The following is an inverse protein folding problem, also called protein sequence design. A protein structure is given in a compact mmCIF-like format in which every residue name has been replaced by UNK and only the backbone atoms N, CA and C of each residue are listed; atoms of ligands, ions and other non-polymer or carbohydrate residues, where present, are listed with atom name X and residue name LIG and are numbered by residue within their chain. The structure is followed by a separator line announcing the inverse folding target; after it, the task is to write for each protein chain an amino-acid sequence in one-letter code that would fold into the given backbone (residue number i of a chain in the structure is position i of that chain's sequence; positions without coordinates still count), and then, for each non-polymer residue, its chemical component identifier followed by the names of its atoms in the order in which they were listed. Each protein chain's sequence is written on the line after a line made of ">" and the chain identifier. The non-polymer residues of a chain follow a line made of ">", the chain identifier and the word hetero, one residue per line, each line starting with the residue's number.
data_IF_966743220294
#
_entry.id   IF_966743220294
#
_cell.length_a   1.000
_cell.length_b   1.000
_cell.length_c   1.000
_cell.angle_alpha   90.00
_cell.angle_beta   90.00
_cell.angle_gamma   90.00
#
_symmetry.space_group_name_H-M   'P 1'
#
loop_
_entity.id
_entity.type
_entity.pdbx_description
1 polymer ?
#
# COMPACT_ATOMS: atom_id res chain seq x y z
N UNK A 1 -6.15 17.17 -11.28
CA UNK A 1 -4.90 17.18 -9.81
C UNK A 1 -4.93 15.95 -8.98
N UNK A 2 -5.99 15.66 -8.29
CA UNK A 2 -6.45 14.51 -7.96
C UNK A 2 -5.66 13.17 -8.74
N UNK A 3 -6.41 12.46 -9.31
CA UNK A 3 -5.60 11.59 -10.32
C UNK A 3 -4.10 11.60 -10.40
N UNK A 4 -3.47 12.55 -10.65
CA UNK A 4 -2.13 12.74 -10.40
C UNK A 4 -1.33 12.60 -9.68
N UNK A 5 -2.25 13.02 -8.34
CA UNK A 5 -1.56 13.02 -6.79
C UNK A 5 -1.89 11.15 -6.51
N UNK A 6 -2.60 10.59 -6.71
CA UNK A 6 -3.28 9.13 -6.52
C UNK A 6 -1.91 8.46 -7.78
N UNK A 7 -1.72 8.58 -8.81
CA UNK A 7 -0.59 7.74 -9.36
C UNK A 7 1.01 7.72 -9.26
N UNK A 8 1.24 9.80 -8.83
CA UNK A 8 2.40 9.44 -8.19
C UNK A 8 2.51 8.95 -7.01
N UNK A 9 1.41 9.14 -6.16
CA UNK A 9 1.38 8.81 -4.24
C UNK A 9 1.61 6.96 -4.82
N UNK A 10 0.98 6.87 -5.51
CA UNK A 10 1.04 5.34 -5.57
C UNK A 10 2.44 4.01 -5.82
N UNK A 11 2.64 4.89 -6.71
CA UNK A 11 4.29 4.61 -7.33
C UNK A 11 5.35 4.64 -6.47
N UNK A 12 5.24 6.04 -5.54
CA UNK A 12 6.46 5.87 -4.66
C UNK A 12 5.37 5.26 -3.32
N UNK A 13 4.71 4.71 -2.92
CA UNK A 13 4.27 4.23 -2.19
C UNK A 13 4.78 2.39 -2.33
N UNK A 14 4.51 1.96 -3.85
CA UNK A 14 4.70 0.51 -3.95
C UNK A 14 6.43 0.89 -3.79
N UNK A 15 7.33 1.86 -4.65
CA UNK A 15 9.18 1.95 -4.22
C UNK A 15 9.32 1.57 -3.10
N UNK A 16 8.84 2.28 -1.90
CA UNK A 16 9.33 2.60 -0.71
C UNK A 16 9.04 0.71 0.15
N UNK A 17 7.55 0.45 -0.70
CA UNK A 17 7.77 -0.74 0.35
C UNK A 17 8.41 -1.72 -0.55
N UNK A 18 8.55 -2.48 -1.70
CA UNK A 18 9.51 -3.19 -2.37
C UNK A 18 10.81 -2.64 -1.92
N UNK A 19 11.59 -0.93 -1.53
CA UNK A 19 12.72 -0.93 -1.44
C UNK A 19 12.57 -1.70 0.25
N UNK A 20 11.95 -1.78 1.18
CA UNK A 20 11.51 -2.36 2.72
C UNK A 20 12.09 -3.75 2.84
N UNK A 21 11.58 -4.40 1.58
CA UNK A 21 11.30 -5.70 1.61
C UNK A 21 13.14 -6.03 1.15
N UNK A 22 13.80 -5.49 0.21
CA UNK A 22 15.35 -5.52 0.09
C UNK A 22 16.08 -5.20 0.94
N UNK A 23 16.02 -3.83 1.61
CA UNK A 23 17.03 -3.46 2.49
C UNK A 23 16.71 -4.53 4.40
N UNK A 24 15.26 -5.10 4.11
CA UNK A 24 15.64 -5.87 5.19
C UNK A 24 16.09 -7.27 5.25
N UNK A 25 16.02 -7.24 3.78
CA UNK A 25 16.58 -8.77 3.72
C UNK A 25 18.26 -8.76 3.52
N UNK A 26 18.80 -7.81 3.11
CA UNK A 26 20.17 -7.12 3.21
C UNK A 26 20.57 -7.36 4.31
N UNK A 27 20.08 -6.66 5.58
CA UNK A 27 19.98 -6.97 7.26
C UNK A 27 19.85 -7.92 7.55
N UNK A 28 19.64 -8.81 6.83
CA UNK A 28 19.63 -10.47 7.83
C UNK A 28 20.22 -11.38 7.04
N UNK A 29 20.64 -10.60 5.76
CA UNK A 29 22.17 -12.10 4.99
C UNK A 29 21.66 -12.32 3.78
N UNK A 30 20.58 -11.71 3.30
CA UNK A 30 20.31 -12.21 2.00
C UNK A 30 20.82 -10.82 1.01
N UNK A 31 21.97 -11.01 0.44
CA UNK A 31 22.18 -9.58 -0.33
C UNK A 31 21.78 -9.74 -2.00
N UNK A 32 20.76 -10.47 -2.15
CA UNK A 32 20.45 -10.94 -3.53
C UNK A 32 19.65 -9.99 -4.05
N UNK A 33 18.59 -9.15 -3.46
CA UNK A 33 17.90 -7.52 -4.08
C UNK A 33 19.18 -6.77 -3.71
N UNK A 34 20.00 -6.49 -3.36
CA UNK A 34 21.06 -5.12 -2.99
C UNK A 34 21.70 -5.47 -3.93
N UNK A 35 22.28 -6.56 -4.65
CA UNK A 35 23.10 -6.50 -5.50
C UNK A 35 22.31 -6.27 -7.18
N UNK A 36 21.13 -6.50 -6.80
CA UNK A 36 20.06 -6.36 -8.19
C UNK A 36 20.05 -4.62 -8.32
N UNK A 37 20.60 -3.52 -7.16
CA UNK A 37 20.01 -2.73 -6.98
C UNK A 37 19.07 -2.42 -6.38
N UNK A 38 18.17 -3.40 -5.90
CA UNK A 38 16.58 -3.02 -5.47
C UNK A 38 16.26 -2.45 -4.09
N UNK A 39 17.37 -1.58 -3.46
CA UNK A 39 17.57 -1.06 -2.36
C UNK A 39 17.69 0.42 -2.77
N UNK A 40 16.53 0.74 -3.72
CA UNK A 40 16.19 2.73 -3.81
C UNK A 40 15.29 2.53 -3.62
N UNK A 41 14.87 4.02 -3.79
CA UNK A 41 13.37 4.61 -4.11
C UNK A 41 13.05 5.13 -6.01
N UNK A 42 14.06 4.62 -6.54
CA UNK A 42 13.52 5.04 -7.84
C UNK A 42 12.54 3.92 -8.11
N UNK A 43 11.59 4.55 -9.00
CA UNK A 43 10.46 3.57 -8.98
C UNK A 43 10.81 2.64 -10.10
N UNK A 44 11.43 3.07 -11.78
CA UNK A 44 11.60 2.17 -12.67
C UNK A 44 12.60 0.65 -12.05
N UNK A 45 13.01 0.79 -10.95
CA UNK A 45 13.56 -0.73 -10.45
C UNK A 45 12.42 -1.64 -9.99
N UNK A 46 11.25 -0.76 -9.43
CA UNK A 46 10.36 -1.98 -9.02
C UNK A 46 8.86 -1.75 -9.83
N UNK A 47 8.83 -0.72 -10.83
CA UNK A 47 7.62 -0.80 -11.97
C UNK A 47 7.77 -2.50 -12.77
N UNK A 48 6.51 -3.08 -12.48
CA UNK A 48 6.26 -3.91 -13.57
C UNK A 48 5.28 -3.25 -14.94
N UNK A 49 5.53 -3.33 -16.00
CA UNK A 49 4.77 -2.42 -17.06
C UNK A 49 3.54 -2.59 -17.06
N UNK A 50 2.51 -3.73 -17.08
CA UNK A 50 1.35 -3.85 -16.74
C UNK A 50 0.64 -3.42 -15.07
N UNK A 51 1.23 -4.48 -14.15
CA UNK A 51 0.59 -4.28 -13.10
C UNK A 51 0.85 -2.73 -12.33
N UNK A 52 2.18 -1.99 -12.65
CA UNK A 52 2.33 -0.59 -11.87
C UNK A 52 2.13 0.22 -12.58
N UNK A 53 2.06 0.01 -14.21
CA UNK A 53 2.05 1.20 -15.06
C UNK A 53 0.28 1.47 -15.49
N UNK A 54 0.44 0.17 -16.51
CA UNK A 54 -1.06 -0.05 -17.28
C UNK A 54 -2.27 -0.27 -16.66
N UNK A 55 -2.45 -1.19 -15.25
CA UNK A 55 -3.11 -1.14 -14.66
C UNK A 55 -3.69 -0.04 -13.48
N UNK A 56 -3.04 0.42 -12.57
CA UNK A 56 -3.63 1.61 -12.31
C UNK A 56 -3.86 2.66 -12.83
N UNK A 57 -3.06 3.37 -14.20
CA UNK A 57 -3.54 3.95 -14.91
C UNK A 57 -4.62 3.85 -15.92
N UNK A 58 -5.39 3.13 -16.25
CA UNK A 58 -6.50 2.68 -16.27
C UNK A 58 -7.42 2.80 -15.30
N UNK A 59 -7.30 2.46 -14.29
CA UNK A 59 -8.41 2.64 -12.97
C UNK A 59 -8.69 3.94 -12.58
N UNK A 60 -7.13 5.23 -12.59
CA UNK A 60 -7.36 6.05 -12.24
C UNK A 60 -7.47 7.50 -13.38
N UNK A 61 -7.50 6.66 -14.52
CA UNK A 61 -7.37 7.81 -15.68
C UNK A 61 -8.98 7.48 -16.49
N UNK A 62 -8.73 6.09 -16.64
CA UNK A 62 -9.88 5.47 -17.19
C UNK A 62 -11.47 6.15 -17.13
N UNK A 63 -11.74 7.05 -16.00
CA UNK A 63 -13.32 7.87 -15.56
C UNK A 63 -13.13 8.75 -16.53
N UNK A 64 -11.48 9.60 -16.75
CA UNK A 64 -12.21 10.72 -17.65
C UNK A 64 -12.14 10.38 -19.11
N UNK A 65 -12.09 9.13 -19.68
CA UNK A 65 -12.76 8.62 -21.02
C UNK A 65 -13.98 8.02 -20.87
N UNK A 66 -14.38 7.64 -19.77
CA UNK A 66 -15.86 7.11 -20.11
C UNK A 66 -15.76 5.30 -19.31
N UNK A 67 -14.64 5.12 -19.03
CA UNK A 67 -14.14 3.69 -18.52
C UNK A 67 -14.52 3.64 -17.25
N UNK A 68 -15.30 3.27 -16.52
CA UNK A 68 -16.05 3.38 -15.15
C UNK A 68 -15.61 2.00 -14.45
N UNK A 69 -15.69 1.00 -15.47
CA UNK A 69 -15.92 -0.43 -15.09
C UNK A 69 -14.67 -0.68 -13.79
N UNK A 70 -13.78 -0.20 -14.08
CA UNK A 70 -12.72 -0.84 -13.06
C UNK A 70 -12.69 0.13 -11.97
N UNK A 71 -13.21 1.76 -12.09
CA UNK A 71 -13.09 2.61 -11.17
C UNK A 71 -13.33 1.92 -9.34
N UNK A 72 -12.66 2.00 -8.79
CA UNK A 72 -12.51 1.81 -7.04
C UNK A 72 -11.74 0.66 -6.58
N UNK A 73 -11.20 -0.04 -7.87
CA UNK A 73 -10.53 -1.56 -7.86
C UNK A 73 -9.21 -0.98 -7.87
N UNK A 74 -8.45 -0.53 -6.72
CA UNK A 74 -6.87 -0.52 -7.15
C UNK A 74 -6.36 -1.89 -6.90
N UNK A 75 -6.47 -2.47 -8.46
CA UNK A 75 -5.51 -3.55 -8.94
C UNK A 75 -4.23 -3.04 -9.47
N UNK A 76 -2.93 -3.67 -9.36
CA UNK A 76 -1.80 -3.34 -9.49
C UNK A 76 -1.01 -4.24 -8.61
N UNK A 77 0.20 -4.49 -9.05
CA UNK A 77 0.94 -5.28 -8.88
C UNK A 77 2.92 -4.67 -9.37
N UNK A 78 3.72 -4.94 -7.72
CA UNK A 78 4.90 -4.43 -8.43
C UNK A 78 5.87 -5.50 -8.54
N UNK A 79 6.69 -5.09 -9.61
CA UNK A 79 7.42 -6.28 -9.56
C UNK A 79 8.46 -6.49 -8.79
N UNK A 80 8.29 -8.14 -8.18
CA UNK A 80 8.47 -8.57 -6.51
C UNK A 80 10.24 -8.43 -6.51
N UNK A 81 10.77 -8.36 -5.28
CA UNK A 81 11.64 -8.46 -4.64
C UNK A 81 12.14 -10.09 -4.89
N UNK A 82 13.39 -9.87 -5.05
CA UNK A 82 13.80 -11.18 -5.14
C UNK A 82 14.43 -11.65 -3.82
N UNK A 83 14.09 -12.40 -3.23
CA UNK A 83 14.36 -12.97 -1.65
C UNK A 83 14.89 -14.83 -1.55
N UNK A 84 15.82 -14.58 -1.43
CA UNK A 84 16.37 -16.32 -1.35
C UNK A 84 16.53 -16.80 0.13
N UNK A 85 15.32 -17.16 0.55
CA UNK A 85 15.36 -17.66 2.00
C UNK A 85 16.22 -18.65 2.71
N UNK A 86 16.82 -19.49 1.79
CA UNK A 86 18.29 -19.65 2.55
C UNK A 86 19.31 -19.13 2.63
N UNK A 87 19.60 -18.00 2.54
CA UNK A 87 20.24 -16.99 2.44
C UNK A 87 20.12 -16.41 4.08
N UNK A 88 19.26 -16.59 4.58
CA UNK A 88 18.62 -16.43 6.31
C UNK A 88 19.46 -16.88 7.24
N UNK A 89 19.75 -16.38 8.50
CA UNK A 89 20.53 -16.96 9.83
C UNK A 89 19.17 -17.77 10.21
N UNK A 90 17.94 -17.17 10.40
CA UNK A 90 16.88 -17.91 10.84
C UNK A 90 15.65 -17.85 9.81
N UNK A 91 15.66 -18.89 9.08
CA UNK A 91 15.11 -18.98 8.05
C UNK A 91 13.51 -18.21 8.14
N UNK A 92 12.68 -18.98 9.08
CA UNK A 92 11.34 -18.38 9.31
C UNK A 92 10.75 -17.39 10.20
N UNK A 93 12.06 -16.63 11.07
CA UNK A 93 11.36 -16.05 11.58
C UNK A 93 12.78 -14.46 10.72
N UNK A 94 13.26 -14.82 10.06
CA UNK A 94 13.58 -13.86 9.03
C UNK A 94 13.09 -13.43 8.02
N UNK A 95 12.33 -14.11 6.88
CA UNK A 95 10.99 -14.53 6.46
C UNK A 95 10.28 -13.16 6.53
N UNK A 96 9.58 -13.54 7.72
CA UNK A 96 8.81 -13.16 8.43
C UNK A 96 8.96 -11.55 8.96
N UNK A 97 9.90 -11.48 9.10
CA UNK A 97 10.26 -9.77 9.03
C UNK A 97 10.49 -9.11 8.00
N UNK A 98 11.06 -10.00 6.43
CA UNK A 98 11.05 -9.16 5.16
C UNK A 98 9.76 -9.05 5.47
N UNK A 99 8.87 -10.01 5.40
CA UNK A 99 7.86 -9.74 4.60
C UNK A 99 6.44 -8.61 5.43
N UNK A 100 7.09 -8.54 6.88
CA UNK A 100 6.35 -7.20 7.38
C UNK A 100 7.16 -5.95 7.32
N UNK A 101 8.05 -6.42 7.03
CA UNK A 101 8.80 -4.84 6.18
C UNK A 101 8.01 -4.10 5.17
N UNK A 102 7.23 -4.39 4.41
CA UNK A 102 6.49 -3.59 3.44
C UNK A 102 5.59 -3.24 3.94
N UNK A 103 4.49 -4.14 4.08
CA UNK A 103 3.43 -3.62 4.85
C UNK A 103 3.67 -2.65 6.09
N UNK A 104 4.89 -2.89 6.91
CA UNK A 104 5.63 -1.37 8.31
C UNK A 104 5.69 -0.23 7.68
N UNK A 105 6.28 -0.49 6.51
CA UNK A 105 6.73 0.97 5.45
C UNK A 105 5.41 1.47 5.24
N UNK A 106 4.67 0.82 4.63
CA UNK A 106 3.21 1.75 4.13
C UNK A 106 2.35 2.51 5.65
N UNK A 107 2.44 1.95 6.94
CA UNK A 107 1.97 2.21 7.72
C UNK A 107 2.95 3.58 8.66
N UNK A 108 4.47 3.27 8.33
CA UNK A 108 5.09 4.43 8.63
C UNK A 108 4.80 5.46 7.75
N UNK A 109 4.25 5.58 6.39
CA UNK A 109 4.10 6.82 5.41
C UNK A 109 2.76 7.37 5.71
N UNK A 110 1.94 6.30 6.33
CA UNK A 110 0.43 6.92 7.13
C UNK A 110 1.00 7.99 8.37
N UNK A 111 1.64 7.35 8.92
CA UNK A 111 1.98 8.05 10.18
C UNK A 111 2.80 9.49 9.74
N UNK A 112 3.55 9.70 8.96
CA UNK A 112 4.10 10.61 8.37
C UNK A 112 3.51 11.65 7.56
N UNK A 113 2.34 11.28 7.19
CA UNK A 113 1.30 11.91 6.32
C UNK A 113 0.51 12.65 7.34
N UNK A 114 0.00 11.80 8.12
CA UNK A 114 -0.91 12.13 9.50
C UNK A 114 -0.40 13.51 10.22
N UNK A 115 1.26 13.12 10.59
CA UNK A 115 2.05 14.26 11.42
C UNK A 115 1.91 15.41 10.34
N UNK A 116 2.40 15.49 9.01
CA UNK A 116 2.07 16.56 8.41
C UNK A 116 0.72 17.14 8.55
N UNK A 117 -0.21 16.84 8.39
CA UNK A 117 -1.59 17.15 8.15
C UNK A 117 -1.76 17.96 9.72
N UNK A 118 -1.51 17.26 10.56
CA UNK A 118 -1.62 17.84 12.28
C UNK A 118 -0.77 18.74 12.43
N UNK A 119 0.37 18.85 11.67
CA UNK A 119 0.88 20.32 11.83
C UNK A 119 0.34 21.37 10.78
N UNK A 120 -0.14 20.84 9.89
CA UNK A 120 -0.98 21.89 8.93
C UNK A 120 -2.24 22.47 10.30
N UNK A 121 -2.74 21.48 10.70
CA UNK A 121 -3.94 21.67 11.44
C UNK A 121 -3.69 22.94 12.31
N UNK A 122 -2.88 22.63 13.19
CA UNK A 122 -2.37 23.24 14.47
C UNK A 122 -1.38 24.79 13.96
N UNK A 123 -0.33 24.82 12.90
CA UNK A 123 0.67 25.78 12.68
C UNK A 123 -0.13 27.00 11.70
N UNK A 124 -0.90 26.56 11.23
CA UNK A 124 -1.79 27.38 9.59
C UNK A 124 -3.12 28.29 10.20
N UNK A 125 -2.84 29.75 9.58
CA UNK A 125 -4.32 30.08 9.96
C UNK A 125 -5.23 29.20 9.07
N UNK A 126 -6.79 29.06 10.06
CA UNK A 126 -7.51 28.15 9.68
C UNK A 126 -7.22 26.52 9.29
N UNK A 127 -6.09 26.22 9.41
CA UNK A 127 -5.27 24.91 9.42
C UNK A 127 -6.14 24.01 9.57
N UNK A 128 -7.07 23.77 10.00
CA UNK A 128 -7.87 22.76 10.49
C UNK A 128 -9.17 22.26 9.68
N UNK A 129 -9.54 23.82 9.43
CA UNK A 129 -10.33 23.32 8.05
C UNK A 129 -9.91 23.25 6.60
N UNK A 130 -8.85 23.69 6.72
CA UNK A 130 -8.09 23.63 5.18
C UNK A 130 -7.85 21.87 4.89
N UNK A 131 -7.10 21.83 6.47
CA UNK A 131 -7.31 20.43 6.58
C UNK A 131 -8.34 19.34 6.18
N UNK A 132 -9.04 19.35 7.06
CA UNK A 132 -10.67 18.66 6.89
C UNK A 132 -11.21 18.68 5.66
N UNK A 133 -11.49 20.15 4.43
CA UNK A 133 -11.85 19.86 3.03
C UNK A 133 -11.09 19.42 2.37
N UNK A 134 -9.70 19.48 3.03
CA UNK A 134 -8.62 18.78 1.75
C UNK A 134 -8.56 17.26 2.31
N UNK A 135 -8.88 16.50 3.21
CA UNK A 135 -8.98 14.97 3.84
C UNK A 135 -10.19 14.73 2.75
N UNK A 136 -11.23 15.48 2.92
CA UNK A 136 -12.37 14.58 2.55
C UNK A 136 -12.78 14.69 0.49
N UNK A 137 -12.05 15.86 0.49
CA UNK A 137 -11.81 15.69 -0.93
C UNK A 137 -10.70 14.63 -1.33
N UNK A 138 -9.72 14.91 -0.87
CA UNK A 138 -8.24 13.60 -1.19
C UNK A 138 -9.79 11.55 -0.73
N UNK A 139 -10.53 11.63 0.00
CA UNK A 139 -11.42 10.58 -0.31
C UNK A 139 -12.73 10.26 -1.02
N UNK A 140 -12.94 11.60 -1.51
CA UNK A 140 -13.82 12.14 -3.00
C UNK A 140 -14.96 12.57 -2.44
N UNK A 141 -14.80 13.34 -1.25
CA UNK A 141 -16.09 13.79 -1.01
C UNK A 141 -15.72 14.99 -1.22
N UNK A 142 -17.43 15.88 -1.37
CA UNK A 142 -17.44 17.01 -1.48
C UNK A 142 -16.29 18.20 -0.42
N UNK A 143 -15.52 18.98 -1.41
CA UNK A 143 -15.05 19.98 -0.52
C UNK A 143 -15.80 21.20 -0.22
N UNK A 144 -15.95 22.07 0.56
CA UNK A 144 -16.43 23.14 0.90
C UNK A 144 -15.58 24.11 0.94
N UNK A 145 -14.20 24.35 0.73
CA UNK A 145 -12.91 24.61 0.37
C UNK A 145 -12.42 24.29 -0.77
N UNK A 146 -11.49 24.96 -1.63
CA UNK A 146 -10.46 24.42 -2.49
C UNK A 146 -9.52 23.96 -1.77
N UNK A 147 -9.25 22.56 -1.92
CA UNK A 147 -7.99 22.02 -1.37
C UNK A 147 -7.10 22.45 -1.43
N UNK A 148 -5.99 22.48 0.16
CA UNK A 148 -4.83 22.86 -0.16
C UNK A 148 -3.89 21.60 -0.52
N UNK A 149 -2.87 21.45 -1.92
CA UNK A 149 -2.22 20.84 -2.36
C UNK A 149 -1.37 19.71 -1.66
N UNK A 150 -0.57 20.48 -0.49
CA UNK A 150 -0.12 19.65 0.16
C UNK A 150 -0.78 18.94 1.22
N UNK A 151 -2.02 19.12 1.77
CA UNK A 151 -2.85 18.39 2.14
C UNK A 151 -3.33 17.19 1.87
N UNK A 152 -4.02 17.60 0.60
CA UNK A 152 -5.02 16.24 -0.71
C UNK A 152 -3.70 15.47 -0.71
N UNK A 153 -2.48 15.60 -0.66
CA UNK A 153 -1.50 14.86 -1.07
C UNK A 153 -1.27 13.45 -0.21
N UNK A 154 -1.39 14.57 1.25
CA UNK A 154 -1.44 13.76 2.59
C UNK A 154 -2.14 13.11 2.90
N UNK A 155 -3.90 13.82 2.38
CA UNK A 155 -4.74 12.56 2.56
C UNK A 155 -5.01 11.43 1.57
N UNK A 156 -4.49 11.55 0.11
CA UNK A 156 -4.37 10.36 -0.61
C UNK A 156 -3.41 9.52 -0.04
N UNK A 157 -2.17 10.24 0.13
CA UNK A 157 -1.04 8.84 0.43
C UNK A 157 -1.80 8.19 2.26
N UNK A 158 -2.60 9.01 3.14
CA UNK A 158 -3.33 8.14 3.66
C UNK A 158 -3.87 6.93 3.31
N UNK A 159 -5.32 7.58 2.81
CA UNK A 159 -5.68 6.11 1.77
C UNK A 159 -5.02 5.28 0.90
N UNK A 160 -4.06 5.61 0.44
CA UNK A 160 -3.44 4.71 -0.74
C UNK A 160 -2.37 3.44 0.50
N UNK A 161 -1.55 4.25 1.35
CA UNK A 161 -0.97 3.40 2.37
C UNK A 161 -1.88 2.37 3.43
N UNK A 162 -2.92 2.99 4.07
CA UNK A 162 -3.50 2.46 4.56
C UNK A 162 -4.43 1.59 3.46
N UNK A 163 -4.46 1.29 2.47
CA UNK A 163 -4.87 1.07 1.75
C UNK A 163 -4.14 -0.51 1.67
N UNK A 164 -2.86 -0.20 0.69
CA UNK A 164 -1.61 -1.08 0.49
C UNK A 164 -1.37 -2.18 2.20
N UNK A 165 -1.15 -1.82 2.64
CA UNK A 165 -0.95 -1.94 4.20
C UNK A 165 -2.07 -3.21 4.74
N UNK A 166 -2.89 -2.70 4.69
CA UNK A 166 -4.65 -4.20 5.08
C UNK A 166 -4.23 -5.03 3.97
N UNK A 167 -4.25 -4.44 2.64
CA UNK A 167 -4.23 -5.51 0.94
C UNK A 167 -2.78 -6.38 1.18
N UNK A 168 -1.83 -6.60 1.83
CA UNK A 168 -0.63 -6.86 1.42
C UNK A 168 -0.50 -7.80 2.92
N UNK A 169 -1.44 -7.45 3.55
CA UNK A 169 -1.51 -8.18 5.23
C UNK A 169 -2.58 -9.56 4.83
N UNK A 170 -3.15 -9.92 3.80
CA UNK A 170 -4.66 -10.59 3.44
C UNK A 170 -3.82 -12.36 3.40
N UNK A 171 -4.35 -12.44 3.71
CA UNK A 171 -3.48 -14.44 3.46
C UNK A 171 -3.94 -14.88 2.58
N UNK A 172 -3.94 -14.19 1.19
CA UNK A 172 -3.83 -14.68 -0.29
C UNK A 172 -2.92 -14.53 -1.20
N UNK A 173 -2.52 -15.74 -1.76
CA UNK A 173 -1.11 -15.26 -2.70
C UNK A 173 -1.73 -14.31 -3.65
N UNK A 174 -0.96 -13.93 -4.04
CA UNK A 174 0.66 -14.02 -3.95
C UNK A 174 1.05 -12.54 -2.86
N UNK A 175 0.19 -11.73 -1.99
CA UNK A 175 -0.09 -11.10 -1.33
C UNK A 175 1.59 -11.29 -0.03
N UNK A 176 1.85 -10.51 0.76
CA UNK A 176 2.78 -10.95 1.79
C UNK A 176 2.26 -11.73 3.01
N UNK A 177 1.13 -11.13 3.30
CA UNK A 177 0.56 -12.00 4.79
C UNK A 177 0.32 -13.66 4.26
N UNK A 178 0.42 -14.07 3.01
CA UNK A 178 0.33 -15.26 2.58
C UNK A 178 1.71 -16.31 2.83
N UNK A 179 2.57 -15.55 2.87
CA UNK A 179 3.68 -16.24 3.19
C UNK A 179 4.14 -16.08 4.96
N UNK A 180 3.39 -14.83 5.96
CA UNK A 180 2.97 -15.20 7.50
C UNK A 180 2.05 -16.16 7.60
N UNK A 181 1.15 -16.55 6.89
CA UNK A 181 0.37 -17.64 6.88
C UNK A 181 0.59 -19.13 6.64
N UNK A 182 1.56 -18.99 5.56
CA UNK A 182 2.23 -19.83 5.26
C UNK A 182 3.40 -20.58 6.54
N UNK A 183 4.06 -20.05 7.01
CA UNK A 183 5.33 -20.19 7.91
C UNK A 183 4.95 -20.42 9.62
N UNK A 184 3.19 -20.22 9.49
CA UNK A 184 2.22 -20.81 10.63
C UNK A 184 1.61 -22.30 10.51
N UNK A 185 1.42 -22.54 9.07
CA UNK A 185 0.86 -23.98 9.19
C UNK A 185 1.74 -25.24 9.12
N UNK A 186 1.18 -26.43 9.38
CA UNK A 186 1.70 -27.71 9.51
C UNK A 186 1.61 -28.03 8.25
N UNK A 187 3.03 -28.33 7.74
CA UNK A 187 3.38 -29.51 6.56
C UNK A 187 2.20 -30.10 5.72
N UNK A 188 1.61 -30.58 6.15
CA UNK A 188 -0.05 -31.16 5.54
C UNK A 188 -0.72 -29.96 5.06
N UNK A 189 -1.01 -28.71 5.32
CA UNK A 189 -2.03 -27.73 5.29
C UNK A 189 -0.97 -27.06 4.37
N UNK A 190 0.26 -26.86 4.55
CA UNK A 190 1.04 -25.76 3.43
C UNK A 190 0.86 -26.28 2.09
N UNK A 191 1.02 -27.59 1.47
CA UNK A 191 0.66 -28.81 0.56
C UNK A 191 -0.85 -27.85 -0.23
N UNK A 192 -1.45 -28.06 1.05
CA UNK A 192 -3.14 -27.62 0.42
C UNK A 192 -3.34 -26.10 0.11
N UNK A 193 -2.73 -25.06 1.20
CA UNK A 193 -2.56 -23.87 0.60
C UNK A 193 -1.89 -23.24 -0.27
N UNK A 194 -0.69 -24.17 -0.44
CA UNK A 194 0.46 -23.81 -2.15
C UNK A 194 -0.18 -23.79 -3.33
N UNK A 195 -1.44 -25.14 -3.10
CA UNK A 195 -2.23 -25.04 -4.60
C UNK A 195 -3.43 -24.03 -4.41
N UNK A 196 -3.78 -23.32 -3.59
CA UNK A 196 -4.73 -21.94 -3.76
C UNK A 196 -3.63 -20.93 -4.37
N UNK A 197 -3.63 -21.28 -5.74
CA UNK A 197 -2.79 -20.39 -6.94
C UNK A 197 -3.26 -20.09 -7.93
N UNK A 198 -2.77 -19.54 -8.57
CA UNK A 198 -3.05 -18.69 -10.01
C UNK A 198 -4.85 -18.45 -10.43
N UNK A 199 -5.88 -18.58 -10.89
CA UNK A 199 -7.04 -17.98 -11.40
C UNK A 199 -7.59 -17.65 -9.84
N UNK A 200 -7.46 -18.75 -8.90
CA UNK A 200 -8.65 -19.06 -7.78
C UNK A 200 -7.93 -17.78 -6.77
N UNK A 201 -6.97 -17.21 -6.74
CA UNK A 201 -5.98 -16.54 -5.45
C UNK A 201 -6.62 -15.00 -6.03
N UNK A 202 -6.68 -15.01 -7.22
CA UNK A 202 -7.23 -13.66 -8.16
C UNK A 202 -8.80 -13.32 -7.91
N UNK A 203 -9.21 -14.26 -7.94
CA UNK A 203 -11.03 -14.48 -7.88
C UNK A 203 -11.06 -14.26 -5.90
N UNK A 204 -10.09 -14.92 -5.53
CA UNK A 204 -10.47 -14.49 -3.78
C UNK A 204 -10.07 -13.14 -3.12
N UNK A 205 -9.07 -12.72 -4.14
CA UNK A 205 -8.63 -11.71 -4.04
C UNK A 205 -9.71 -10.09 -3.92
N UNK A 206 -10.20 -10.55 -5.14
CA UNK A 206 -11.32 -9.34 -5.86
C UNK A 206 -12.65 -9.60 -4.63
N UNK A 207 -13.24 -10.64 -4.75
CA UNK A 207 -14.31 -11.13 -4.31
C UNK A 207 -14.50 -11.03 -2.28
N UNK A 208 -13.35 -11.47 -1.41
CA UNK A 208 -13.33 -11.79 -0.44
C UNK A 208 -11.97 -10.36 -0.05
N UNK A 209 -10.81 -10.25 -0.15
CA UNK A 209 -10.16 -9.23 -0.20
C UNK A 209 -10.70 -7.23 0.08
N UNK A 210 -11.60 -7.34 -1.06
CA UNK A 210 -12.10 -5.90 -1.38
C UNK A 210 -13.07 -5.99 -0.09
N UNK A 211 -13.89 -7.14 -0.04
CA UNK A 211 -15.24 -6.98 0.95
C UNK A 211 -14.42 -6.54 2.65
N UNK A 212 -12.91 -8.03 2.70
CA UNK A 212 -12.29 -7.53 3.87
C UNK A 212 -11.97 -5.98 3.80
N UNK A 213 -11.26 -5.79 3.10
CA UNK A 213 -10.60 -4.13 3.04
C UNK A 213 -11.75 -3.01 3.16
N UNK A 214 -13.32 -3.15 2.80
CA UNK A 214 -14.25 -2.60 2.92
C UNK A 214 -14.17 -1.99 4.65
N UNK A 215 -14.42 -3.51 4.97
CA UNK A 215 -14.24 -3.53 6.46
C UNK A 215 -13.09 -2.66 6.96
N UNK A 216 -11.81 -3.07 6.85
CA UNK A 216 -11.07 -2.35 7.58
C UNK A 216 -10.61 -0.88 7.24
N UNK A 217 -10.38 -0.72 6.06
CA UNK A 217 -10.21 0.88 5.45
C UNK A 217 -11.07 1.90 6.20
N UNK A 218 -12.48 1.70 6.40
CA UNK A 218 -13.64 2.95 6.24
C UNK A 218 -13.34 3.54 7.71
N UNK A 219 -13.34 1.97 9.11
CA UNK A 219 -12.94 2.61 10.41
C UNK A 219 -10.93 3.23 10.88
N UNK A 220 -10.68 2.60 10.01
CA UNK A 220 -8.93 3.21 10.31
C UNK A 220 -9.07 5.02 9.77
N UNK A 221 -10.04 5.09 8.63
CA UNK A 221 -10.11 6.51 7.94
C UNK A 221 -10.86 7.52 9.14
N UNK A 222 -11.95 6.79 9.57
CA UNK A 222 -12.79 7.34 10.61
C UNK A 222 -12.11 7.82 11.94
N UNK A 223 -10.63 6.90 12.63
CA UNK A 223 -9.51 7.42 13.34
C UNK A 223 -9.20 8.04 12.92
N UNK A 224 -8.73 8.06 11.98
CA UNK A 224 -7.76 9.49 11.35
C UNK A 224 -8.88 10.94 11.24
N UNK A 225 -9.47 10.91 10.86
CA UNK A 225 -10.61 11.76 10.44
C UNK A 225 -10.80 12.53 12.32
N UNK A 226 -11.48 11.25 13.00
CA UNK A 226 -11.57 11.84 14.34
C UNK A 226 -10.54 12.41 14.75
N UNK A 227 -9.13 11.96 14.50
CA UNK A 227 -7.50 12.65 15.37
C UNK A 227 -7.95 14.10 15.18
N UNK A 228 -8.02 14.39 13.32
CA UNK A 228 -7.39 15.18 12.89
C UNK A 228 -8.98 16.25 13.33
N UNK A 229 -10.24 15.80 13.73
CA UNK A 229 -11.07 16.83 14.51
C UNK A 229 -10.80 17.54 15.67
N UNK A 230 -9.95 16.73 16.68
CA UNK A 230 -9.59 17.27 18.09
C UNK A 230 -8.29 18.19 18.08
N UNK A 231 -7.58 18.51 17.00
CA UNK A 231 -6.49 19.19 16.50
C UNK A 231 -7.51 20.02 16.57
#
# INVERSE_FOLDING_TARGET
>A
MKAVFEFVVLLFSLSVHECAHAWTASLLGDHTARLEGRITLNPIYHIDPIGTLLFPAIVIFGPFFGFTFFSGFLVGWAKPTPVITRNFRKIVRDENLVTLAGPASNLLLVLVAFAILAGMAIFLPHGRTVVISSFLAGLGGAAGVIPQPVALLCSIAILINLSLFFFNLLPIPPLDGSHLVRNLLPYNAVQVYDRIGGWASYLLMIFVGGFILSLLIGPSLGLVFAALQRL
#
